data_IF_286224011030
#
_entry.id   IF_286224011030
#
_cell.length_a   1.000
_cell.length_b   1.000
_cell.length_c   1.000
_cell.angle_alpha   90.00
_cell.angle_beta   90.00
_cell.angle_gamma   90.00
#
_symmetry.space_group_name_H-M   'P 1'
#
loop_
_entity.id
_entity.type
_entity.pdbx_description
1 polymer ?
#
# COMPACT_ATOMS: atom_id res chain seq x y z
N UNK A 1 -41.20 -6.65 -2.60
CA UNK A 1 -41.05 -5.49 -1.87
C UNK A 1 -39.34 -5.29 -1.19
N UNK A 2 -39.18 -4.07 -1.56
CA UNK A 2 -37.98 -3.37 -0.45
C UNK A 2 -38.04 -3.94 0.74
N UNK A 3 -37.04 -4.20 1.21
CA UNK A 3 -36.66 -4.16 2.73
C UNK A 3 -36.66 -2.62 3.48
N UNK A 4 -37.03 -2.85 4.89
CA UNK A 4 -36.40 -1.47 5.23
C UNK A 4 -35.14 -1.16 5.65
N UNK A 5 -34.32 -2.38 5.99
CA UNK A 5 -32.60 -2.19 5.46
C UNK A 5 -32.20 -1.66 4.07
N UNK A 6 -32.80 -2.53 3.39
CA UNK A 6 -32.70 -2.10 2.10
C UNK A 6 -32.71 -0.23 1.32
N UNK A 7 -34.00 0.05 2.19
CA UNK A 7 -34.81 1.49 2.11
C UNK A 7 -33.69 2.44 2.46
N UNK A 8 -32.91 1.59 3.59
CA UNK A 8 -32.50 2.83 4.99
C UNK A 8 -30.80 2.89 4.40
N UNK A 9 -30.66 2.10 3.33
CA UNK A 9 -29.09 1.95 2.51
C UNK A 9 -29.35 2.87 1.29
N UNK A 10 -30.68 2.66 0.75
CA UNK A 10 -30.55 3.54 -0.60
C UNK A 10 -30.78 4.90 0.16
N UNK A 11 -31.59 5.20 0.80
CA UNK A 11 -31.86 6.54 1.51
C UNK A 11 -30.53 7.50 1.39
N UNK A 12 -29.48 6.91 2.19
CA UNK A 12 -28.10 7.98 2.17
C UNK A 12 -27.79 8.40 0.38
N UNK A 13 -27.76 7.80 -0.33
CA UNK A 13 -28.26 7.93 -1.93
C UNK A 13 -28.38 9.35 -2.13
N UNK A 14 -29.28 9.29 -1.81
CA UNK A 14 -30.24 10.94 -1.94
C UNK A 14 -29.65 12.00 -1.83
N UNK A 15 -28.89 11.99 -0.40
CA UNK A 15 -28.49 13.15 0.15
C UNK A 15 -27.33 13.39 -1.12
N UNK A 16 -25.81 12.28 -1.60
CA UNK A 16 -25.31 12.69 -2.43
C UNK A 16 -26.09 12.92 -3.95
N UNK A 17 -27.18 12.49 -4.34
CA UNK A 17 -27.89 13.33 -5.45
C UNK A 17 -27.92 14.41 -5.75
N UNK A 18 -29.21 14.87 -4.33
CA UNK A 18 -29.15 16.51 -3.95
C UNK A 18 -28.06 17.22 -4.05
N UNK A 19 -26.66 16.80 -3.47
CA UNK A 19 -25.86 17.35 -3.37
C UNK A 19 -24.97 17.96 -5.15
N UNK A 20 -25.14 16.89 -5.72
CA UNK A 20 -24.69 16.74 -7.11
C UNK A 20 -25.24 17.50 -7.77
N UNK A 21 -27.09 17.65 -7.65
CA UNK A 21 -28.11 18.45 -8.34
C UNK A 21 -27.94 19.29 -8.30
N UNK A 22 -27.13 19.95 -6.94
CA UNK A 22 -26.63 21.82 -7.16
C UNK A 22 -25.09 22.15 -7.26
N UNK A 23 -24.24 21.05 -7.87
CA UNK A 23 -23.44 21.18 -8.12
C UNK A 23 -23.38 22.31 -9.34
N UNK A 24 -22.59 22.94 -9.99
CA UNK A 24 -22.29 23.66 -11.35
C UNK A 24 -21.82 22.72 -12.15
N UNK A 25 -20.90 21.48 -12.04
CA UNK A 25 -20.60 20.34 -12.93
C UNK A 25 -21.64 19.28 -12.95
N UNK A 26 -21.24 19.23 -14.16
CA UNK A 26 -22.23 17.75 -14.26
C UNK A 26 -22.01 16.28 -13.61
N UNK A 27 -22.61 15.67 -13.11
CA UNK A 27 -21.72 14.67 -12.74
C UNK A 27 -21.85 13.31 -13.22
N UNK A 28 -20.53 12.89 -13.93
CA UNK A 28 -21.03 11.30 -14.69
C UNK A 28 -20.07 10.46 -14.00
N UNK A 29 -20.22 9.46 -13.69
CA UNK A 29 -19.68 8.23 -12.72
C UNK A 29 -18.30 7.43 -13.84
N UNK A 30 -18.42 7.83 -15.17
CA UNK A 30 -17.30 7.29 -15.76
C UNK A 30 -16.12 8.82 -15.89
N UNK A 31 -16.74 9.30 -15.66
CA UNK A 31 -15.53 11.09 -15.87
C UNK A 31 -14.82 11.14 -14.03
N UNK A 32 -15.60 10.56 -12.97
CA UNK A 32 -15.07 10.48 -11.98
C UNK A 32 -14.08 9.41 -11.89
N UNK A 33 -14.70 8.13 -12.08
CA UNK A 33 -13.46 7.18 -12.19
C UNK A 33 -12.54 7.23 -12.66
N UNK A 34 -12.35 7.60 -14.20
CA UNK A 34 -11.95 7.93 -14.80
C UNK A 34 -10.40 9.03 -14.50
N UNK A 35 -10.99 10.18 -13.80
CA UNK A 35 -9.93 11.56 -13.46
C UNK A 35 -9.98 11.14 -11.92
N UNK A 36 -10.41 10.65 -10.83
CA UNK A 36 -9.94 10.29 -9.70
C UNK A 36 -9.38 9.21 -9.23
N UNK A 37 -9.59 8.20 -10.25
CA UNK A 37 -8.97 7.05 -10.14
C UNK A 37 -8.49 6.41 -11.06
N UNK A 38 -7.96 7.21 -11.86
CA UNK A 38 -7.08 6.30 -13.15
C UNK A 38 -8.09 5.02 -13.91
N UNK A 39 -9.41 4.69 -13.76
CA UNK A 39 -10.45 3.49 -13.80
C UNK A 39 -10.99 3.97 -15.30
N UNK A 40 -10.92 2.89 -16.29
CA UNK A 40 -11.23 3.29 -17.11
C UNK A 40 -12.48 2.23 -17.56
N UNK A 41 -13.73 2.22 -17.71
CA UNK A 41 -14.78 1.30 -17.22
C UNK A 41 -15.03 0.38 -18.88
N UNK A 42 -14.04 0.42 -19.59
CA UNK A 42 -13.92 0.28 -21.05
C UNK A 42 -12.32 -1.10 -21.10
N UNK A 43 -12.35 -1.39 -19.84
CA UNK A 43 -10.74 -1.81 -19.72
C UNK A 43 -11.82 -3.83 -19.68
N UNK A 44 -10.97 -4.90 -20.29
CA UNK A 44 -11.22 -6.19 -19.75
C UNK A 44 -11.90 -6.33 -18.56
N UNK A 45 -10.65 -6.13 -17.53
CA UNK A 45 -10.70 -6.25 -15.72
C UNK A 45 -11.36 -5.24 -15.44
N UNK A 46 -12.04 -4.18 -15.75
CA UNK A 46 -13.14 -3.20 -15.21
C UNK A 46 -13.39 -4.02 -14.39
N UNK A 47 -14.57 -5.27 -14.32
CA UNK A 47 -15.05 -5.86 -12.73
C UNK A 47 -14.29 -6.05 -11.93
N UNK A 48 -12.73 -6.60 -11.92
CA UNK A 48 -12.11 -6.66 -10.91
C UNK A 48 -11.55 -5.46 -10.43
N UNK A 49 -10.71 -4.41 -11.01
CA UNK A 49 -10.41 -3.22 -11.07
C UNK A 49 -11.40 -2.35 -10.23
N UNK A 50 -12.58 -2.49 -10.24
CA UNK A 50 -13.92 -1.37 -9.82
C UNK A 50 -13.78 -1.84 -8.19
N UNK A 51 -13.03 -3.03 -7.99
CA UNK A 51 -13.15 -3.04 -6.16
C UNK A 51 -12.06 -2.60 -5.16
N UNK A 52 -11.19 -2.01 -6.34
CA UNK A 52 -9.90 -1.43 -5.68
C UNK A 52 -10.57 -0.04 -5.57
N UNK A 53 -10.79 0.31 -6.42
CA UNK A 53 -11.56 1.92 -5.69
C UNK A 53 -12.68 1.71 -4.87
N UNK A 54 -13.78 0.97 -5.06
CA UNK A 54 -14.58 0.63 -4.31
C UNK A 54 -13.89 0.66 -2.82
N UNK A 55 -13.17 -0.51 -2.27
CA UNK A 55 -12.33 -0.39 -1.21
C UNK A 55 -11.58 0.84 -0.77
N UNK A 56 -10.82 1.49 -1.73
CA UNK A 56 -10.20 2.79 -1.43
C UNK A 56 -10.85 4.06 -1.51
N UNK A 57 -12.41 4.31 -1.84
CA UNK A 57 -13.38 5.10 -1.38
C UNK A 57 -13.75 5.46 -0.10
N UNK A 58 -13.94 3.29 0.25
CA UNK A 58 -14.77 3.00 1.53
C UNK A 58 -13.34 2.64 2.81
N UNK A 59 -11.99 2.75 2.57
CA UNK A 59 -11.10 2.74 3.50
C UNK A 59 -9.97 3.96 3.98
N UNK A 60 -9.70 4.72 2.56
CA UNK A 60 -9.12 6.01 2.73
C UNK A 60 -9.71 7.57 2.87
N UNK A 61 -10.96 7.48 1.86
CA UNK A 61 -11.94 8.13 2.16
C UNK A 61 -11.19 9.95 1.53
N UNK A 62 -11.82 10.65 2.47
CA UNK A 62 -11.27 12.22 2.42
C UNK A 62 -10.49 12.22 3.54
N UNK A 63 -10.29 11.43 4.56
CA UNK A 63 -9.50 10.91 5.83
C UNK A 63 -8.06 11.53 5.34
N UNK A 64 -8.00 11.17 4.74
CA UNK A 64 -5.99 11.19 4.21
C UNK A 64 -6.23 12.69 3.38
N UNK A 65 -6.82 13.35 3.29
CA UNK A 65 -6.86 14.95 3.00
C UNK A 65 -7.85 15.77 3.68
N UNK A 66 -8.09 15.36 4.89
CA UNK A 66 -8.35 15.86 6.49
C UNK A 66 -7.10 16.32 6.93
N UNK A 67 -6.35 14.91 6.85
CA UNK A 67 -4.77 14.78 7.59
C UNK A 67 -3.84 16.00 7.03
N UNK A 68 -3.84 15.88 5.80
CA UNK A 68 -2.90 17.05 4.92
C UNK A 68 -3.34 18.73 4.91
N UNK A 69 -4.46 18.83 5.84
CA UNK A 69 -5.37 20.27 5.67
C UNK A 69 -5.67 20.72 6.96
N UNK A 70 -4.65 21.17 7.39
CA UNK A 70 -5.05 21.57 9.09
C UNK A 70 -5.81 22.66 9.38
N UNK A 71 -6.67 23.06 8.12
CA UNK A 71 -7.18 25.11 7.76
C UNK A 71 -8.42 25.01 8.50
N UNK A 72 -9.08 23.38 8.71
CA UNK A 72 -10.56 23.22 9.06
C UNK A 72 -10.88 21.88 10.27
N UNK A 73 -9.86 21.94 11.47
CA UNK A 73 -9.56 21.04 12.04
C UNK A 73 -10.00 21.17 13.17
N UNK A 74 -9.94 22.46 13.54
CA UNK A 74 -11.31 22.91 14.62
C UNK A 74 -12.45 22.97 14.10
N UNK A 75 -13.08 22.69 12.92
CA UNK A 75 -14.48 22.72 12.68
C UNK A 75 -15.43 21.14 12.18
N UNK A 76 -14.50 20.63 12.00
CA UNK A 76 -14.36 19.09 11.32
C UNK A 76 -14.10 18.07 12.32
N UNK A 77 -14.61 17.17 12.82
CA UNK A 77 -14.27 15.59 13.60
C UNK A 77 -14.06 14.18 12.36
N UNK A 78 -13.97 13.61 13.09
CA UNK A 78 -13.62 12.24 11.75
C UNK A 78 -15.46 11.86 11.43
N UNK A 79 -15.34 12.06 12.58
CA UNK A 79 -17.29 10.93 12.05
C UNK A 79 -17.75 12.12 10.87
N UNK A 80 -17.73 13.26 10.28
CA UNK A 80 -18.12 14.05 9.63
C UNK A 80 -17.87 13.51 8.40
N UNK A 81 -16.63 12.91 8.05
CA UNK A 81 -15.51 12.72 6.90
C UNK A 81 -16.37 11.21 6.73
N UNK A 82 -16.84 10.47 7.93
CA UNK A 82 -16.99 8.86 7.79
C UNK A 82 -18.53 9.19 7.38
N UNK A 83 -19.33 10.25 7.68
CA UNK A 83 -20.78 10.61 7.00
C UNK A 83 -20.77 10.89 5.82
N UNK A 84 -19.58 11.69 4.85
CA UNK A 84 -19.72 12.09 3.35
C UNK A 84 -18.84 11.08 2.85
N UNK A 85 -18.35 10.30 3.60
CA UNK A 85 -17.69 9.32 2.47
C UNK A 85 -18.66 8.26 2.21
N UNK A 86 -19.09 7.44 3.59
CA UNK A 86 -20.23 6.63 3.29
C UNK A 86 -21.13 7.01 2.85
N UNK A 87 -21.96 7.94 2.22
CA UNK A 87 -22.68 8.47 1.01
C UNK A 87 -22.40 8.42 0.16
N UNK A 88 -21.18 9.34 -0.29
CA UNK A 88 -20.46 8.66 -1.82
C UNK A 88 -20.74 7.80 -2.23
N UNK A 89 -19.93 6.43 -0.70
CA UNK A 89 -19.58 5.22 -1.50
C UNK A 89 -21.34 4.18 -1.78
N UNK A 90 -22.36 4.97 -1.26
CA UNK A 90 -23.47 4.19 -1.67
C UNK A 90 -23.46 4.90 -2.95
N UNK A 91 -23.47 6.24 -3.61
CA UNK A 91 -23.66 6.18 -4.93
C UNK A 91 -22.89 5.77 -6.01
N UNK A 92 -21.73 5.72 -5.29
CA UNK A 92 -20.85 5.06 -6.60
C UNK A 92 -20.88 3.37 -6.61
N UNK A 93 -21.61 2.40 -5.94
CA UNK A 93 -22.12 1.26 -5.46
C UNK A 93 -23.20 1.18 -6.47
N UNK A 94 -23.95 1.77 -6.67
CA UNK A 94 -25.43 1.80 -7.49
C UNK A 94 -25.15 2.21 -8.65
N UNK A 95 -23.93 3.15 -8.85
CA UNK A 95 -23.68 4.07 -10.30
C UNK A 95 -22.94 2.38 -10.87
N UNK A 96 -22.07 1.73 -10.43
CA UNK A 96 -21.06 0.78 -10.66
C UNK A 96 -22.09 -0.31 -10.85
N UNK A 97 -23.46 -0.66 -10.05
CA UNK A 97 -23.85 -1.89 -10.27
C UNK A 97 -24.90 -1.18 -11.62
N UNK A 98 -25.17 -0.04 -11.61
CA UNK A 98 -25.71 0.21 -13.01
C UNK A 98 -24.80 -0.35 -14.46
N UNK A 99 -23.62 0.08 -14.10
CA UNK A 99 -22.76 -0.24 -15.60
C UNK A 99 -22.32 -1.73 -15.36
N UNK A 100 -22.69 -2.20 -14.59
CA UNK A 100 -22.76 -3.64 -14.50
C UNK A 100 -21.16 -4.30 -14.05
N UNK A 101 -20.57 -3.49 -13.63
CA UNK A 101 -19.30 -3.85 -13.01
C UNK A 101 -19.00 -4.85 -11.50
N UNK A 102 -20.53 -4.99 -11.20
CA UNK A 102 -20.38 -5.49 -10.12
C UNK A 102 -22.15 -6.13 -10.24
N UNK A 103 -22.11 -7.63 -9.58
CA UNK A 103 -23.74 -7.65 -9.38
C UNK A 103 -24.54 -7.50 -7.84
N UNK A 104 -25.29 -8.10 -8.23
CA UNK A 104 -26.67 -7.22 -7.09
C UNK A 104 -26.71 -8.34 -6.06
N UNK A 105 -25.90 -8.92 -5.57
CA UNK A 105 -25.52 -10.01 -4.63
C UNK A 105 -24.63 -8.84 -4.07
N UNK A 106 -23.12 -8.81 -4.74
CA UNK A 106 -21.92 -7.97 -4.54
C UNK A 106 -22.27 -6.63 -3.97
N UNK A 107 -22.91 -5.80 -4.88
CA UNK A 107 -23.98 -4.23 -4.31
C UNK A 107 -24.54 -4.57 -3.03
N UNK A 108 -25.04 -5.49 -2.68
CA UNK A 108 -26.04 -5.38 -1.50
C UNK A 108 -24.93 -5.64 -0.59
N UNK A 109 -24.00 -6.74 -0.22
CA UNK A 109 -23.04 -7.08 0.19
C UNK A 109 -22.23 -5.28 0.91
N UNK A 110 -21.98 -4.75 -0.12
CA UNK A 110 -20.96 -3.44 0.26
C UNK A 110 -21.90 -2.80 1.06
N UNK A 111 -22.83 -1.97 0.33
CA UNK A 111 -24.07 -1.72 1.03
C UNK A 111 -24.88 -2.03 2.18
N UNK A 112 -24.66 -3.28 2.47
CA UNK A 112 -24.72 -3.63 3.53
C UNK A 112 -23.93 -3.17 5.26
N UNK A 113 -22.59 -3.42 4.96
CA UNK A 113 -20.93 -3.32 5.17
C UNK A 113 -21.05 -1.80 5.82
N UNK A 114 -21.63 -1.29 4.86
CA UNK A 114 -21.17 0.63 5.14
C UNK A 114 -22.30 0.98 5.41
N UNK A 115 -23.91 0.36 5.13
CA UNK A 115 -24.84 0.49 6.52
C UNK A 115 -24.44 0.08 8.56
N UNK A 116 -23.71 -1.01 8.37
CA UNK A 116 -23.54 -1.10 9.81
C UNK A 116 -21.90 0.24 10.12
N UNK A 117 -21.47 0.45 9.22
CA UNK A 117 -20.32 1.37 9.50
C UNK A 117 -21.03 2.90 10.08
N UNK A 118 -22.31 2.96 9.31
CA UNK A 118 -23.02 3.96 10.11
C UNK A 118 -23.58 3.57 11.26
N UNK A 119 -24.23 2.89 11.57
CA UNK A 119 -25.26 2.77 12.94
C UNK A 119 -23.79 2.90 13.81
N UNK A 120 -22.56 2.12 13.36
CA UNK A 120 -21.72 2.37 14.54
C UNK A 120 -21.02 3.45 15.10
N UNK A 121 -21.43 4.57 13.71
CA UNK A 121 -20.49 5.83 14.17
C UNK A 121 -21.29 6.77 14.69
N UNK A 122 -23.03 6.81 14.18
CA UNK A 122 -23.98 7.61 14.73
C UNK A 122 -25.27 6.80 15.41
N UNK A 123 -25.94 7.70 16.06
CA UNK A 123 -27.24 7.17 16.66
C UNK A 123 -28.12 7.52 16.38
N UNK A 124 -28.62 8.90 15.39
CA UNK A 124 -29.39 8.94 15.27
C UNK A 124 -29.55 9.81 13.66
N UNK A 125 -30.69 10.02 12.89
CA UNK A 125 -30.47 10.59 11.96
C UNK A 125 -30.26 12.04 11.93
N UNK A 126 -30.23 12.93 12.82
CA UNK A 126 -29.87 14.21 13.16
C UNK A 126 -28.64 14.37 13.09
N UNK A 127 -28.04 13.38 13.51
CA UNK A 127 -26.42 13.19 13.94
C UNK A 127 -25.84 12.94 12.91
N UNK A 128 -26.32 11.90 12.00
CA UNK A 128 -26.10 11.90 10.42
C UNK A 128 -26.08 12.87 9.70
N UNK A 129 -27.11 13.47 9.67
CA UNK A 129 -26.99 14.50 8.78
C UNK A 129 -26.61 16.09 8.91
N UNK A 130 -26.29 16.31 10.11
CA UNK A 130 -25.25 17.39 9.96
C UNK A 130 -23.96 16.85 10.33
N UNK A 131 -23.21 15.88 10.18
CA UNK A 131 -21.97 15.32 9.41
C UNK A 131 -21.83 15.38 8.78
N UNK A 132 -22.82 14.79 7.80
CA UNK A 132 -22.77 14.71 6.11
C UNK A 132 -22.46 16.10 5.84
N UNK A 133 -23.33 16.75 5.95
CA UNK A 133 -23.14 18.46 5.30
C UNK A 133 -21.70 18.88 5.63
N UNK A 134 -21.27 18.82 7.09
CA UNK A 134 -19.48 19.02 7.54
C UNK A 134 -18.88 18.44 6.17
N UNK A 135 -18.65 17.51 6.57
CA UNK A 135 -17.61 16.59 5.48
C UNK A 135 -18.12 17.17 4.10
N UNK A 136 -18.93 17.24 3.53
CA UNK A 136 -19.53 17.49 2.36
C UNK A 136 -19.03 19.16 2.03
N UNK A 137 -19.80 20.06 2.66
CA UNK A 137 -19.05 21.13 2.66
C UNK A 137 -17.50 21.23 2.91
N UNK A 138 -17.02 20.47 3.45
CA UNK A 138 -15.12 20.76 3.72
C UNK A 138 -14.63 20.38 2.36
N UNK A 139 -15.19 19.22 1.62
CA UNK A 139 -14.79 18.64 0.23
C UNK A 139 -15.15 19.87 -0.83
N UNK A 140 -16.19 20.38 -0.78
CA UNK A 140 -16.52 21.42 -1.82
C UNK A 140 -15.52 22.03 -1.61
N UNK A 141 -15.25 22.96 -0.29
CA UNK A 141 -14.49 24.27 0.00
C UNK A 141 -13.11 23.70 -0.65
N UNK A 142 -12.50 22.50 -0.14
CA UNK A 142 -11.43 22.14 -0.66
C UNK A 142 -11.12 22.11 -1.91
N UNK A 143 -11.73 21.36 -2.54
CA UNK A 143 -11.80 20.92 -4.25
C UNK A 143 -12.79 21.63 -5.19
N UNK A 144 -13.47 21.98 -5.07
CA UNK A 144 -14.60 22.44 -5.91
C UNK A 144 -14.27 24.22 -6.12
N UNK A 145 -13.42 25.10 -4.56
CA UNK A 145 -13.57 26.50 -4.94
C UNK A 145 -12.68 26.72 -5.43
N UNK A 146 -12.02 27.72 -6.14
CA UNK A 146 -11.30 28.81 -6.40
C UNK A 146 -10.40 28.68 -5.39
N UNK A 147 -8.90 28.87 -5.19
CA UNK A 147 -8.12 28.67 -3.80
C UNK A 147 -8.15 30.79 -3.39
N UNK A 148 -8.74 31.35 -4.53
CA UNK A 148 -8.61 32.79 -3.89
C UNK A 148 -10.29 32.90 -3.17
N UNK A 149 -11.27 32.51 -3.46
CA UNK A 149 -12.61 32.16 -2.49
C UNK A 149 -12.44 31.09 -1.15
N UNK A 150 -11.40 30.40 -0.98
CA UNK A 150 -11.31 29.18 0.31
C UNK A 150 -11.43 30.40 1.20
N UNK A 151 -11.15 31.28 1.66
CA UNK A 151 -10.57 31.90 3.01
C UNK A 151 -11.92 32.56 3.26
N UNK A 152 -12.71 32.84 2.33
CA UNK A 152 -14.25 33.56 2.88
C UNK A 152 -15.03 32.49 2.82
N UNK A 153 -14.67 30.93 2.34
CA UNK A 153 -16.02 30.36 2.65
C UNK A 153 -15.73 29.84 4.24
N UNK A 154 -14.17 29.38 4.08
CA UNK A 154 -13.94 28.67 5.47
C UNK A 154 -14.52 29.92 6.78
N UNK A 155 -14.42 31.21 6.46
CA UNK A 155 -14.71 31.82 7.18
C UNK A 155 -16.40 32.14 7.36
N UNK A 156 -17.21 31.62 6.54
CA UNK A 156 -18.40 31.70 6.18
C UNK A 156 -18.66 30.34 6.61
N UNK A 157 -18.11 29.34 7.29
CA UNK A 157 -18.76 27.78 7.21
C UNK A 157 -19.85 27.28 8.14
N UNK A 158 -20.23 28.13 8.81
CA UNK A 158 -21.50 27.31 10.15
C UNK A 158 -22.45 28.36 9.43
N UNK A 159 -22.16 29.39 8.28
CA UNK A 159 -23.54 29.77 7.69
C UNK A 159 -23.35 29.23 6.74
N UNK A 160 -23.11 28.88 5.84
CA UNK A 160 -22.74 27.63 4.28
C UNK A 160 -23.48 26.43 5.13
N UNK A 161 -23.03 25.91 6.22
CA UNK A 161 -23.45 25.08 6.60
C UNK A 161 -24.96 24.98 6.97
N UNK A 162 -25.40 25.96 7.60
CA UNK A 162 -26.96 26.17 8.11
C UNK A 162 -27.61 26.28 6.89
N UNK A 163 -27.30 27.02 5.91
CA UNK A 163 -28.05 27.13 4.55
C UNK A 163 -28.37 25.71 3.96
N UNK A 164 -27.25 24.98 4.10
CA UNK A 164 -27.16 23.25 3.42
C UNK A 164 -28.22 22.24 3.75
N UNK A 165 -28.28 23.02 5.67
CA UNK A 165 -28.81 21.66 6.31
C UNK A 165 -30.30 22.59 6.22
N UNK A 166 -30.85 23.51 5.93
CA UNK A 166 -32.14 24.42 6.06
C UNK A 166 -32.63 23.74 4.43
N UNK A 167 -32.02 23.77 3.33
CA UNK A 167 -32.46 23.15 2.11
C UNK A 167 -33.01 22.07 1.69
N UNK A 168 -32.09 21.05 2.64
CA UNK A 168 -32.31 19.54 2.15
C UNK A 168 -33.66 19.00 2.59
N UNK A 169 -33.85 18.17 1.23
CA UNK A 169 -35.03 18.24 1.55
C UNK A 169 -35.36 16.29 2.12
N UNK A 170 -34.39 15.44 1.88
CA UNK A 170 -33.95 14.19 1.83
C UNK A 170 -34.33 14.13 3.63
N UNK A 171 -35.64 13.22 3.71
CA UNK A 171 -35.73 12.30 4.72
C UNK A 171 -35.42 11.00 4.98
N UNK A 172 -34.53 10.53 6.49
CA UNK A 172 -34.06 9.90 6.59
C UNK A 172 -34.53 8.87 7.48
N UNK A 173 -35.40 7.50 7.35
CA UNK A 173 -35.85 6.80 8.81
C UNK A 173 -34.95 5.97 9.18
N UNK A 174 -34.40 6.69 10.45
CA UNK A 174 -33.69 5.49 10.95
C UNK A 174 -33.90 4.21 11.96
N UNK A 175 -32.53 3.39 11.20
CA UNK A 175 -33.24 1.89 11.90
C UNK A 175 -32.34 1.97 13.82
N UNK A 176 -33.64 1.36 14.37
CA UNK A 176 -33.81 1.14 15.92
C UNK A 176 -33.08 0.11 15.86
N UNK A 177 -33.26 -1.04 14.96
CA UNK A 177 -31.98 -2.53 15.25
C UNK A 177 -30.59 -2.60 14.58
N UNK A 178 -29.67 -2.99 14.69
CA UNK A 178 -28.80 -2.91 14.26
C UNK A 178 -28.80 -4.14 12.78
N UNK A 179 -28.34 -3.61 11.30
CA UNK A 179 -28.96 -4.64 10.09
C UNK A 179 -28.28 -5.91 10.23
N UNK A 180 -26.90 -6.04 11.01
CA UNK A 180 -26.27 -7.16 10.75
C UNK A 180 -27.47 -8.48 12.03
N UNK A 181 -28.06 -7.87 12.97
CA UNK A 181 -29.07 -8.37 13.83
C UNK A 181 -30.10 -9.41 13.06
N UNK A 182 -30.43 -8.54 11.73
CA UNK A 182 -31.47 -9.38 10.80
C UNK A 182 -30.39 -10.67 9.76
N UNK A 183 -29.48 -10.44 9.76
CA UNK A 183 -28.77 -11.52 8.65
C UNK A 183 -28.72 -12.90 9.93
N UNK A 184 -29.27 -13.66 8.68
CA UNK A 184 -28.60 -15.12 8.98
C UNK A 184 -26.96 -15.28 8.49
N UNK A 185 -26.24 -15.46 8.90
CA UNK A 185 -25.08 -16.05 8.20
C UNK A 185 -25.08 -17.13 8.25
N UNK A 186 -24.98 -17.92 6.66
CA UNK A 186 -25.20 -19.11 6.64
C UNK A 186 -23.63 -19.67 6.76
N UNK A 187 -23.35 -20.77 7.92
CA UNK A 187 -22.27 -21.55 7.82
C UNK A 187 -21.87 -21.64 6.76
N UNK A 188 -20.44 -21.11 6.46
CA UNK A 188 -19.53 -21.13 5.16
C UNK A 188 -19.10 -22.72 4.79
N UNK A 189 -20.24 -23.15 3.58
CA UNK A 189 -19.52 -24.57 3.08
C UNK A 189 -18.14 -24.71 3.28
N UNK A 190 -17.71 -25.62 3.90
CA UNK A 190 -16.33 -26.81 3.85
C UNK A 190 -14.78 -26.07 4.22
N UNK A 191 -14.85 -26.72 5.80
CA UNK A 191 -13.61 -26.69 6.10
C UNK A 191 -12.70 -27.25 5.36
N UNK A 192 -12.48 -27.82 4.48
CA UNK A 192 -11.28 -28.75 3.75
C UNK A 192 -10.28 -27.98 2.84
N UNK A 193 -10.68 -26.39 2.73
CA UNK A 193 -9.87 -25.94 2.45
C UNK A 193 -8.56 -25.36 3.01
N UNK A 194 -8.59 -26.01 3.96
CA UNK A 194 -7.46 -25.21 5.13
C UNK A 194 -6.04 -26.03 5.09
N UNK A 195 -6.42 -27.64 4.48
CA UNK A 195 -4.70 -28.41 4.44
C UNK A 195 -3.96 -28.21 3.49
N UNK A 196 -2.56 -27.34 3.92
CA UNK A 196 -1.66 -27.51 3.20
C UNK A 196 -0.65 -28.31 3.55
N UNK A 197 -0.08 -29.62 3.24
CA UNK A 197 1.10 -30.54 4.15
C UNK A 197 2.11 -29.37 4.15
N UNK A 198 2.75 -28.99 5.32
CA UNK A 198 4.38 -28.88 5.25
C UNK A 198 5.11 -30.21 5.87
N UNK A 199 5.91 -30.96 4.61
CA UNK A 199 6.61 -32.25 4.50
C UNK A 199 7.84 -31.65 5.36
N UNK A 200 8.07 -32.59 5.91
CA UNK A 200 9.91 -33.38 6.33
C UNK A 200 10.91 -32.23 6.55
N UNK A 201 11.36 -31.35 7.81
CA UNK A 201 12.52 -30.76 8.04
C UNK A 201 12.97 -31.97 9.68
N UNK A 202 13.88 -31.75 9.45
CA UNK A 202 14.37 -33.23 10.87
C UNK A 202 14.54 -32.29 12.23
N UNK A 203 13.36 -32.81 12.82
CA UNK A 203 13.22 -33.75 14.02
C UNK A 203 13.20 -32.63 15.56
N UNK A 204 14.25 -31.63 15.46
CA UNK A 204 13.81 -30.99 16.65
C UNK A 204 13.66 -29.40 16.53
N UNK A 205 14.04 -29.23 15.68
CA UNK A 205 14.11 -27.48 15.15
C UNK A 205 12.38 -27.50 14.70
N UNK A 206 11.65 -28.62 14.53
CA UNK A 206 10.28 -28.67 13.88
C UNK A 206 9.49 -28.37 15.32
N UNK A 207 9.78 -29.04 16.04
CA UNK A 207 8.96 -29.12 17.15
C UNK A 207 8.63 -27.76 17.84
N UNK A 208 10.43 -27.35 18.14
CA UNK A 208 9.85 -25.37 18.49
C UNK A 208 9.20 -24.90 17.91
N UNK A 209 9.56 -24.72 16.61
CA UNK A 209 8.88 -23.64 15.60
C UNK A 209 7.45 -24.33 15.62
N UNK A 210 7.00 -25.62 15.80
CA UNK A 210 5.51 -25.62 16.16
C UNK A 210 5.03 -24.72 17.31
N UNK A 211 5.64 -25.30 18.36
CA UNK A 211 5.32 -24.61 19.42
C UNK A 211 5.64 -22.82 19.42
N UNK A 212 6.16 -22.38 18.65
CA UNK A 212 6.53 -20.56 18.53
C UNK A 212 4.99 -20.73 17.55
N UNK A 213 4.63 -21.28 16.80
CA UNK A 213 3.61 -20.92 15.59
C UNK A 213 2.23 -21.30 16.40
N UNK A 214 2.01 -22.09 17.50
CA UNK A 214 0.83 -22.34 18.47
C UNK A 214 1.18 -21.26 18.95
N UNK A 215 1.79 -20.59 20.14
CA UNK A 215 2.12 -19.36 20.80
C UNK A 215 1.71 -18.07 19.87
N UNK A 216 2.11 -17.98 18.66
CA UNK A 216 1.60 -16.86 17.83
C UNK A 216 -0.18 -16.95 17.37
N UNK A 217 -0.56 -17.93 16.91
CA UNK A 217 -1.87 -19.09 17.27
C UNK A 217 -2.83 -18.23 18.05
N UNK A 218 -2.38 -18.41 19.28
CA UNK A 218 -2.81 -18.43 20.93
C UNK A 218 -2.71 -16.99 20.67
N UNK A 219 -1.87 -15.48 20.38
CA UNK A 219 -1.82 -14.53 20.59
C UNK A 219 -0.72 -14.26 22.05
N UNK A 220 -0.59 -15.16 22.66
CA UNK A 220 -0.28 -15.31 24.38
C UNK A 220 1.19 -14.89 24.08
N UNK A 221 1.43 -13.35 24.28
CA UNK A 221 2.63 -12.23 24.03
C UNK A 221 4.18 -13.08 25.03
N UNK A 222 3.32 -13.59 26.63
CA UNK A 222 3.96 -13.67 27.66
C UNK A 222 4.69 -15.32 27.53
N UNK A 223 3.58 -16.02 27.01
CA UNK A 223 4.01 -17.37 26.97
C UNK A 223 5.50 -17.49 25.66
N UNK A 224 5.04 -16.43 24.88
CA UNK A 224 6.11 -16.38 23.76
C UNK A 224 7.47 -15.75 23.75
N UNK A 225 7.85 -14.45 24.58
CA UNK A 225 8.85 -14.20 25.47
C UNK A 225 9.48 -15.46 26.41
N UNK A 226 8.77 -15.85 27.38
CA UNK A 226 9.02 -17.11 28.27
C UNK A 226 9.96 -18.07 27.38
N UNK A 227 9.66 -18.41 25.76
CA UNK A 227 9.79 -19.22 25.21
C UNK A 227 10.95 -18.91 24.40
N UNK A 228 11.37 -17.51 23.51
CA UNK A 228 12.22 -17.01 23.39
C UNK A 228 14.09 -16.95 24.32
N UNK A 229 13.59 -16.17 25.70
CA UNK A 229 13.93 -16.27 26.55
C UNK A 229 15.01 -18.00 26.53
N UNK A 230 14.23 -18.94 27.31
CA UNK A 230 14.96 -20.44 26.99
C UNK A 230 15.38 -20.74 25.55
N UNK A 231 15.65 -19.87 24.64
CA UNK A 231 16.29 -20.63 23.52
C UNK A 231 17.70 -20.08 23.38
N UNK A 232 19.04 -20.79 23.05
CA UNK A 232 20.37 -20.67 22.89
C UNK A 232 20.05 -18.98 21.99
N UNK A 233 21.22 -18.49 21.79
CA UNK A 233 21.32 -17.20 20.79
C UNK A 233 21.05 -17.40 19.42
N UNK A 234 21.69 -18.57 18.70
CA UNK A 234 21.57 -18.89 17.33
C UNK A 234 20.48 -19.89 17.13
N UNK A 235 19.30 -20.20 17.90
CA UNK A 235 18.33 -20.46 17.90
C UNK A 235 17.78 -19.41 17.45
N UNK A 236 17.52 -18.35 18.66
CA UNK A 236 17.07 -17.23 18.93
C UNK A 236 17.05 -16.03 17.76
N UNK A 237 17.95 -15.92 17.20
CA UNK A 237 17.95 -15.46 15.77
C UNK A 237 17.51 -16.13 14.60
N UNK A 238 17.15 -17.27 14.59
CA UNK A 238 16.00 -17.89 13.56
C UNK A 238 14.51 -17.75 13.89
N UNK A 239 14.28 -17.99 15.57
CA UNK A 239 13.10 -17.84 15.72
C UNK A 239 12.72 -16.08 15.39
N UNK A 240 13.73 -15.10 15.91
CA UNK A 240 12.93 -13.53 15.85
C UNK A 240 13.17 -13.13 14.00
N UNK A 241 13.79 -14.16 13.48
CA UNK A 241 13.18 -13.88 11.90
C UNK A 241 12.24 -14.33 11.63
N UNK A 242 12.01 -15.67 11.70
CA UNK A 242 10.42 -15.99 11.76
C UNK A 242 8.96 -15.03 12.43
N UNK A 243 9.45 -14.38 13.45
CA UNK A 243 8.34 -13.14 13.88
C UNK A 243 8.47 -12.44 12.92
N UNK A 244 9.51 -11.88 12.58
CA UNK A 244 9.58 -10.87 11.63
C UNK A 244 8.49 -11.22 10.03
N UNK A 245 8.93 -12.11 9.70
CA UNK A 245 8.24 -12.91 8.58
C UNK A 245 6.45 -12.70 8.66
N UNK A 246 6.11 -13.23 10.16
CA UNK A 246 4.91 -13.55 10.18
C UNK A 246 4.42 -12.18 10.68
N UNK A 247 5.20 -10.71 10.60
CA UNK A 247 4.24 -9.83 10.77
C UNK A 247 3.08 -9.09 9.83
N UNK A 248 3.50 -9.84 8.60
CA UNK A 248 2.28 -9.33 7.47
C UNK A 248 0.62 -9.71 7.40
N UNK A 249 0.92 -11.14 8.15
CA UNK A 249 -0.31 -12.21 9.06
C UNK A 249 -0.68 -11.33 10.05
N UNK A 250 0.07 -11.03 10.87
CA UNK A 250 0.16 -10.60 12.43
C UNK A 250 0.61 -9.29 12.57
N UNK A 251 0.36 -7.87 12.22
CA UNK A 251 1.27 -6.81 12.61
C UNK A 251 1.62 -6.48 13.63
N UNK A 252 0.33 -7.37 15.41
CA UNK A 252 0.62 -6.35 16.44
C UNK A 252 1.44 -7.32 17.25
N UNK A 253 1.96 -8.47 16.51
CA UNK A 253 2.96 -9.13 17.06
C UNK A 253 4.30 -8.98 17.36
N UNK A 254 4.85 -7.54 17.17
CA UNK A 254 5.99 -7.02 17.64
C UNK A 254 5.33 -5.63 17.83
N UNK A 255 4.98 -5.15 18.91
CA UNK A 255 4.95 -3.63 19.69
C UNK A 255 6.23 -2.94 19.48
N UNK A 256 5.95 -1.48 19.11
CA UNK A 256 7.23 -0.43 19.30
C UNK A 256 8.51 -0.90 20.41
N UNK A 257 7.46 -1.06 21.69
CA UNK A 257 8.42 -1.54 22.71
C UNK A 257 9.17 -2.75 22.76
N UNK A 258 8.76 -3.63 22.29
CA UNK A 258 9.45 -4.68 21.44
C UNK A 258 10.89 -4.51 20.92
N UNK A 259 10.33 -3.76 20.02
CA UNK A 259 11.76 -3.63 19.09
C UNK A 259 12.63 -2.70 20.02
N UNK A 260 12.13 -2.10 20.98
CA UNK A 260 13.27 -0.90 21.42
C UNK A 260 14.06 -1.72 22.51
N UNK A 261 13.46 -2.65 23.26
CA UNK A 261 13.55 -3.56 24.23
C UNK A 261 14.69 -4.85 23.83
N UNK A 262 14.37 -5.49 22.44
CA UNK A 262 14.66 -6.88 22.03
C UNK A 262 16.32 -6.65 22.18
N UNK A 263 17.42 -4.92 21.55
CA UNK A 263 19.04 -5.46 21.83
C UNK A 263 19.80 -5.21 23.24
N UNK A 264 18.26 -4.59 24.21
CA UNK A 264 19.24 -5.13 25.42
C UNK A 264 18.79 -6.39 25.99
N UNK A 265 17.62 -6.86 25.95
CA UNK A 265 17.45 -7.77 26.16
C UNK A 265 18.57 -9.26 25.58
N UNK A 266 18.79 -9.23 24.34
CA UNK A 266 19.46 -9.97 23.56
C UNK A 266 20.62 -9.70 23.05
N UNK A 267 21.45 -8.99 23.24
CA UNK A 267 23.14 -8.17 22.84
C UNK A 267 23.46 -8.87 22.22
N UNK A 268 23.92 -10.08 22.18
CA UNK A 268 24.91 -11.19 21.35
C UNK A 268 23.59 -11.63 20.46
N UNK A 269 22.46 -11.28 19.82
CA UNK A 269 21.92 -11.82 19.01
C UNK A 269 21.52 -11.08 17.62
N UNK A 270 22.10 -11.05 16.83
CA UNK A 270 22.33 -10.21 15.53
C UNK A 270 20.97 -9.78 15.50
N UNK A 271 19.52 -10.54 15.22
CA UNK A 271 18.25 -10.45 14.49
C UNK A 271 18.15 -9.37 15.74
N UNK A 272 18.17 -9.22 16.85
CA UNK A 272 17.60 -8.46 18.09
C UNK A 272 18.13 -6.98 17.25
N UNK A 273 19.28 -6.99 16.73
CA UNK A 273 19.45 -5.42 16.49
C UNK A 273 19.20 -5.37 15.30
N UNK A 274 18.58 -6.01 14.22
CA UNK A 274 18.48 -5.93 12.51
C UNK A 274 17.39 -5.68 13.32
N UNK A 275 16.27 -6.01 13.74
CA UNK A 275 15.00 -5.81 13.95
C UNK A 275 14.51 -3.89 14.44
N UNK A 276 15.50 -3.65 15.52
CA UNK A 276 15.14 -2.68 15.91
C UNK A 276 15.76 -1.77 15.23
N UNK A 277 16.94 -1.93 14.45
CA UNK A 277 17.62 -1.13 12.84
C UNK A 277 16.81 -0.91 11.72
N UNK A 278 15.81 -1.87 11.66
CA UNK A 278 14.45 -2.05 10.80
C UNK A 278 13.52 -1.03 10.83
N UNK A 279 13.27 -1.26 12.21
CA UNK A 279 12.54 -0.27 12.58
C UNK A 279 12.12 1.35 12.85
N UNK A 280 13.50 1.25 13.50
CA UNK A 280 14.08 2.90 13.50
C UNK A 280 14.20 3.88 11.94
N UNK A 281 14.98 2.54 10.81
CA UNK A 281 14.36 3.52 9.36
C UNK A 281 13.23 3.52 9.04
N UNK A 282 11.96 2.71 9.18
CA UNK A 282 10.71 2.83 8.93
C UNK A 282 10.33 4.00 9.77
N UNK A 283 10.82 4.19 11.30
CA UNK A 283 10.23 4.97 11.88
C UNK A 283 10.45 6.62 11.67
N UNK A 284 12.36 6.82 11.05
CA UNK A 284 12.28 8.11 10.41
C UNK A 284 11.46 8.63 9.14
N UNK A 285 11.78 7.29 8.40
CA UNK A 285 10.72 7.72 7.54
C UNK A 285 9.26 8.08 7.94
N UNK A 286 8.67 8.09 8.96
CA UNK A 286 7.53 8.24 9.38
C UNK A 286 7.49 9.99 9.68
N UNK A 287 9.05 9.90 10.35
CA UNK A 287 8.98 11.21 11.14
C UNK A 287 9.54 12.18 9.40
N UNK A 288 10.10 12.24 8.75
CA UNK A 288 9.95 13.18 7.65
C UNK A 288 8.66 13.07 7.13
N UNK A 289 7.53 12.40 7.18
CA UNK A 289 6.33 12.80 6.28
C UNK A 289 6.55 12.06 5.07
N UNK A 290 5.92 12.26 4.06
CA UNK A 290 5.19 11.85 2.51
C UNK A 290 5.80 13.16 1.63
N UNK A 291 6.35 14.48 2.41
CA UNK A 291 6.58 15.84 1.71
C UNK A 291 7.86 15.55 0.96
N UNK A 292 7.49 15.67 -0.91
CA UNK A 292 8.51 16.33 -1.18
C UNK A 292 9.88 16.94 -0.64
N UNK A 293 11.03 16.93 -0.61
CA UNK A 293 12.51 17.74 0.00
C UNK A 293 12.35 18.63 0.36
N UNK A 294 11.30 19.87 -0.60
CA UNK A 294 11.00 21.23 -0.40
C UNK A 294 9.67 21.82 0.67
N UNK A 295 9.54 20.61 0.79
CA UNK A 295 8.17 20.68 1.89
C UNK A 295 8.25 19.92 3.25
N UNK A 296 9.31 18.82 3.11
CA UNK A 296 9.86 18.41 4.79
C UNK A 296 10.28 19.66 5.55
N UNK A 297 9.69 20.25 6.71
CA UNK A 297 9.99 21.11 7.48
C UNK A 297 11.61 20.54 8.69
N UNK A 298 11.89 21.79 8.69
CA UNK A 298 13.58 21.13 9.65
C UNK A 298 13.80 20.20 10.73
N UNK A 299 12.39 20.59 11.73
CA UNK A 299 12.04 19.44 12.76
C UNK A 299 12.25 18.40 12.08
N UNK A 300 11.26 17.46 11.51
CA UNK A 300 11.13 17.08 10.93
C UNK A 300 12.09 15.84 10.24
N UNK A 301 12.73 16.55 9.12
CA UNK A 301 14.10 16.79 9.21
C UNK A 301 15.79 16.05 10.11
N UNK A 302 15.22 16.23 11.18
CA UNK A 302 16.21 16.88 12.70
C UNK A 302 15.58 15.13 12.99
N UNK A 303 14.20 14.90 12.93
CA UNK A 303 13.95 14.01 13.93
C UNK A 303 14.44 12.79 13.22
N UNK A 304 13.99 12.79 11.65
CA UNK A 304 14.37 11.51 10.19
C UNK A 304 15.93 11.24 11.07
N UNK A 305 17.04 11.96 10.55
CA UNK A 305 18.27 11.83 10.75
C UNK A 305 18.46 11.27 12.44
N UNK A 306 17.97 11.85 13.19
CA UNK A 306 18.04 10.94 14.40
C UNK A 306 17.99 9.82 14.96
N UNK A 307 16.59 9.38 13.72
CA UNK A 307 16.17 8.05 14.16
C UNK A 307 16.91 7.11 12.85
N UNK A 308 17.59 7.56 11.85
CA UNK A 308 18.54 6.96 11.19
C UNK A 308 19.89 6.88 11.81
N UNK A 309 20.06 7.54 12.85
CA UNK A 309 21.55 6.99 13.59
C UNK A 309 21.15 5.96 14.49
N UNK A 310 20.34 6.02 15.56
CA UNK A 310 19.62 4.11 15.70
C UNK A 310 19.59 3.75 14.83
N UNK A 311 19.20 3.35 13.54
CA UNK A 311 18.59 2.45 12.66
C UNK A 311 20.22 2.19 12.03
N UNK A 312 21.51 3.11 12.09
CA UNK A 312 22.96 2.85 11.75
C UNK A 312 23.90 2.08 12.93
N UNK A 313 23.49 3.00 13.93
CA UNK A 313 24.40 1.86 15.21
C UNK A 313 23.66 0.61 15.49
N UNK A 314 22.46 0.38 15.31
CA UNK A 314 21.48 -1.25 15.35
C UNK A 314 22.18 -2.06 13.92
N UNK A 315 21.66 -1.94 12.74
CA UNK A 315 22.51 -2.61 11.44
C UNK A 315 24.18 -2.63 11.72
N UNK A 316 24.29 -1.68 12.34
CA UNK A 316 26.04 -1.78 12.18
C UNK A 316 26.55 -2.97 13.29
N UNK A 317 25.74 -2.85 14.46
CA UNK A 317 25.74 -4.23 15.50
C UNK A 317 25.36 -5.40 14.78
N UNK A 318 24.28 -5.50 13.79
CA UNK A 318 23.64 -6.68 13.76
C UNK A 318 24.43 -7.30 12.64
N UNK A 319 25.36 -6.44 11.76
CA UNK A 319 26.47 -5.97 10.42
C UNK A 319 27.79 -7.30 11.20
N UNK A 320 27.82 -6.94 12.50
CA UNK A 320 29.19 -6.77 13.36
C UNK A 320 29.25 -8.66 13.91
N UNK A 321 27.97 -8.88 14.20
CA UNK A 321 27.59 -10.01 15.00
C UNK A 321 27.32 -11.26 14.03
N UNK A 322 26.95 -10.49 12.69
CA UNK A 322 27.09 -11.83 11.70
C UNK A 322 27.34 -11.33 10.45
N UNK A 323 28.87 -11.17 10.28
CA UNK A 323 29.16 -10.21 8.84
C UNK A 323 28.97 -10.94 7.23
N UNK A 324 28.70 -12.04 7.38
CA UNK A 324 27.73 -13.28 6.40
C UNK A 324 26.43 -13.26 6.00
N UNK A 325 25.87 -12.22 6.86
CA UNK A 325 24.36 -12.22 6.71
C UNK A 325 23.79 -11.21 5.62
N UNK A 326 24.01 -11.57 4.74
CA UNK A 326 23.46 -10.53 3.20
C UNK A 326 22.50 -9.86 3.71
N UNK A 327 21.53 -10.18 4.22
CA UNK A 327 20.30 -9.09 4.56
C UNK A 327 20.83 -8.00 5.17
N UNK A 328 21.79 -8.27 5.68
CA UNK A 328 21.77 -6.87 6.82
C UNK A 328 23.21 -5.97 5.75
N UNK A 329 24.04 -6.65 4.85
CA UNK A 329 24.72 -5.40 3.96
C UNK A 329 23.66 -4.82 2.70
N UNK A 330 22.22 -5.69 2.64
CA UNK A 330 21.63 -4.88 2.00
C UNK A 330 20.85 -3.79 2.73
N UNK A 331 20.65 -4.04 3.65
CA UNK A 331 19.71 -2.63 4.71
C UNK A 331 20.86 -1.58 5.08
N UNK A 332 22.14 -2.03 5.53
CA UNK A 332 23.14 -1.37 5.71
C UNK A 332 23.44 -0.23 4.50
N UNK A 333 23.73 -1.08 3.41
CA UNK A 333 23.78 -0.07 1.85
C UNK A 333 22.39 0.58 1.80
N UNK A 334 21.51 0.32 1.91
CA UNK A 334 20.49 1.41 1.65
C UNK A 334 20.78 2.64 2.74
N UNK A 335 21.01 2.38 3.99
CA UNK A 335 20.64 2.97 5.31
C UNK A 335 22.20 4.07 5.24
N UNK A 336 23.01 3.52 4.13
CA UNK A 336 24.85 4.95 4.58
C UNK A 336 24.45 5.70 3.65
N UNK A 337 23.43 5.72 2.47
CA UNK A 337 23.52 6.40 1.52
C UNK A 337 22.84 7.75 1.88
N UNK A 338 22.05 7.68 2.57
CA UNK A 338 21.73 8.78 3.36
C UNK A 338 22.49 9.92 4.01
N UNK A 339 23.38 9.00 4.36
CA UNK A 339 24.78 10.01 5.41
C UNK A 339 25.81 10.42 3.97
N UNK A 340 26.21 11.94 4.31
CA UNK A 340 27.23 13.02 3.79
C UNK A 340 28.17 12.71 4.11
N UNK A 341 29.25 11.32 4.23
CA UNK A 341 30.38 11.56 5.06
C UNK A 341 31.30 10.05 4.29
N UNK A 342 32.39 10.49 4.42
CA UNK A 342 33.48 9.61 3.69
C UNK A 342 33.69 8.18 4.21
N UNK A 343 32.81 8.23 5.75
CA UNK A 343 33.18 6.90 5.70
C UNK A 343 32.05 5.81 5.46
N UNK A 344 30.77 6.83 5.48
CA UNK A 344 29.42 6.24 4.67
C UNK A 344 30.12 5.75 3.66
N UNK A 345 30.00 6.90 2.59
CA UNK A 345 30.57 6.41 1.40
C UNK A 345 31.39 5.47 1.33
N UNK A 346 33.08 5.05 2.32
CA UNK A 346 32.97 3.87 1.93
C UNK A 346 33.07 2.41 2.44
N UNK A 347 31.99 2.84 2.98
CA UNK A 347 31.26 1.45 3.64
C UNK A 347 30.04 1.28 2.54
N UNK A 348 29.75 2.14 1.94
CA UNK A 348 28.71 1.87 0.75
C UNK A 348 29.40 1.32 -0.36
N UNK A 349 30.60 1.18 -0.59
CA UNK A 349 31.61 0.64 -1.84
C UNK A 349 31.89 -0.50 -1.58
N UNK A 350 32.20 -0.54 -0.16
CA UNK A 350 32.40 -2.20 0.24
C UNK A 350 31.36 -2.89 0.03
N UNK A 351 30.28 -2.26 0.93
CA UNK A 351 29.26 -3.23 0.91
C UNK A 351 28.35 -3.43 -0.56
N UNK A 352 28.55 -2.36 -1.51
CA UNK A 352 28.09 -2.49 -3.19
C UNK A 352 29.10 -3.84 -3.72
N UNK A 353 30.76 -3.82 -3.14
CA UNK A 353 31.25 -4.76 -4.30
C UNK A 353 31.22 -6.04 -3.29
N UNK A 354 30.75 -6.02 -2.11
CA UNK A 354 30.35 -7.46 -1.14
C UNK A 354 29.07 -7.87 -1.71
N UNK A 355 27.88 -7.25 -2.00
CA UNK A 355 26.94 -7.70 -2.75
C UNK A 355 27.06 -8.11 -4.12
N UNK A 356 27.80 -7.57 -5.13
CA UNK A 356 28.17 -7.57 -6.17
C UNK A 356 28.89 -8.71 -6.27
N UNK A 357 29.69 -9.09 -5.30
CA UNK A 357 30.81 -10.75 -5.82
C UNK A 357 30.30 -12.09 -4.75
N UNK A 358 29.08 -11.78 -3.63
CA UNK A 358 28.85 -12.94 -3.12
C UNK A 358 26.76 -12.79 -2.89
N UNK A 359 26.89 -11.88 -3.27
CA UNK A 359 24.88 -12.04 -3.04
C UNK A 359 24.05 -11.92 -4.61
N UNK A 360 24.96 -12.22 -5.99
CA UNK A 360 23.55 -11.89 -6.84
C UNK A 360 22.90 -13.19 -7.05
N UNK A 361 22.89 -13.91 -6.29
CA UNK A 361 21.60 -14.76 -6.14
C UNK A 361 20.60 -14.08 -5.41
N UNK A 362 21.09 -13.72 -4.60
CA UNK A 362 19.84 -13.01 -3.08
C UNK A 362 19.03 -12.03 -3.63
N UNK A 363 18.01 -11.76 -3.80
CA UNK A 363 16.86 -10.66 -4.60
C UNK A 363 16.35 -9.95 -3.65
N UNK A 364 17.10 -10.26 -2.39
CA UNK A 364 16.86 -9.03 -1.85
C UNK A 364 17.67 -7.69 -1.68
N UNK A 365 18.61 -8.49 -1.72
CA UNK A 365 20.21 -7.66 -2.21
C UNK A 365 20.25 -6.93 -3.27
N UNK A 366 19.84 -7.27 -4.57
CA UNK A 366 19.56 -7.12 -5.64
C UNK A 366 18.32 -5.88 -5.76
N UNK A 367 17.63 -6.03 -5.53
CA UNK A 367 16.63 -5.33 -5.29
C UNK A 367 16.43 -3.78 -4.12
N UNK A 368 17.63 -3.83 -3.33
CA UNK A 368 17.87 -2.71 -2.42
C UNK A 368 19.25 -1.98 -3.29
N UNK A 369 19.92 -2.83 -4.03
CA UNK A 369 20.92 -2.25 -5.04
C UNK A 369 20.56 -1.59 -5.74
N UNK A 370 18.62 -1.87 -6.54
CA UNK A 370 18.48 -1.50 -7.61
C UNK A 370 17.63 -0.56 -7.25
N UNK A 371 16.73 -0.52 -6.38
CA UNK A 371 16.34 0.70 -6.10
C UNK A 371 17.31 2.07 -5.66
N UNK A 372 18.53 1.74 -4.70
CA UNK A 372 19.13 3.43 -5.09
C UNK A 372 20.16 3.60 -6.11
N UNK A 373 19.84 2.93 -7.03
CA UNK A 373 20.15 3.59 -8.36
C UNK A 373 19.37 3.96 -9.39
N UNK A 374 17.78 3.99 -8.91
CA UNK A 374 17.38 4.88 -9.51
C UNK A 374 17.01 6.00 -9.85
N UNK A 375 17.40 6.83 -10.54
CA UNK A 375 17.18 8.55 -10.59
C UNK A 375 16.52 9.36 -9.50
N UNK A 376 15.44 8.76 -9.18
CA UNK A 376 14.42 9.02 -7.99
C UNK A 376 15.04 9.15 -6.70
N UNK A 377 15.71 7.88 -6.43
CA UNK A 377 16.83 7.93 -5.14
C UNK A 377 18.80 8.52 -5.15
N UNK A 378 18.22 9.33 -6.40
CA UNK A 378 20.04 10.11 -6.46
C UNK A 378 20.69 9.08 -6.90
N UNK A 379 20.62 7.89 -8.05
CA UNK A 379 20.86 7.45 -9.11
C UNK A 379 20.71 8.13 -10.38
N UNK A 380 20.79 7.21 -11.35
CA UNK A 380 20.46 7.44 -12.71
C UNK A 380 19.89 6.68 -13.61
N UNK A 381 18.98 6.72 -14.83
CA UNK A 381 18.40 5.51 -15.44
C UNK A 381 19.48 4.55 -16.15
N UNK A 382 20.63 5.06 -16.59
CA UNK A 382 22.09 4.47 -16.77
C UNK A 382 22.42 3.79 -15.71
N UNK A 383 22.34 3.80 -14.51
CA UNK A 383 22.83 3.29 -13.49
C UNK A 383 21.74 2.08 -13.04
N UNK A 384 20.78 2.43 -13.53
CA UNK A 384 19.57 1.55 -13.05
C UNK A 384 19.71 0.12 -13.80
N UNK A 385 19.78 0.50 -15.60
CA UNK A 385 19.57 -0.28 -16.44
C UNK A 385 21.02 -1.35 -16.48
N UNK A 386 22.12 -0.36 -15.96
CA UNK A 386 23.37 -1.34 -16.09
C UNK A 386 23.85 -2.17 -15.22
N UNK A 387 23.12 -1.90 -13.74
CA UNK A 387 22.91 -2.84 -12.75
C UNK A 387 22.08 -4.17 -12.71
N UNK A 388 20.83 -4.11 -13.99
CA UNK A 388 19.70 -4.79 -14.02
C UNK A 388 20.31 -5.66 -14.96
N UNK A 389 21.44 -5.16 -16.42
CA UNK A 389 21.76 -5.95 -16.97
C UNK A 389 22.79 -6.92 -16.30
N UNK A 390 23.51 -6.34 -15.05
CA UNK A 390 24.57 -6.91 -13.83
C UNK A 390 23.83 -8.31 -13.69
N UNK A 391 22.90 -7.69 -13.10
CA UNK A 391 22.21 -8.70 -12.46
C UNK A 391 21.52 -9.97 -13.49
N UNK A 392 21.09 -9.73 -14.65
CA UNK A 392 20.53 -10.71 -15.81
C UNK A 392 21.93 -11.75 -16.28
N UNK A 393 23.00 -10.85 -16.12
CA UNK A 393 24.36 -11.89 -16.52
C UNK A 393 24.51 -13.16 -15.44
N UNK A 394 24.24 -12.54 -14.31
CA UNK A 394 24.36 -13.65 -13.57
C UNK A 394 22.87 -14.27 -13.28
N UNK A 395 21.89 -13.86 -13.65
CA UNK A 395 20.86 -15.37 -13.07
C UNK A 395 21.02 -16.25 -14.16
N UNK A 396 20.04 -17.48 -13.82
CA UNK A 396 19.89 -18.70 -14.33
C UNK A 396 19.32 -18.40 -15.45
N UNK A 397 19.07 -19.57 -16.13
CA UNK A 397 18.29 -19.69 -17.27
C UNK A 397 16.79 -19.66 -16.77
N UNK A 398 15.99 -19.16 -17.10
CA UNK A 398 14.30 -18.86 -16.76
C UNK A 398 13.90 -18.67 -15.56
N UNK A 399 15.12 -17.63 -14.67
CA UNK A 399 15.42 -17.12 -13.27
C UNK A 399 14.30 -15.94 -13.63
N UNK A 400 13.44 -15.89 -12.36
CA UNK A 400 12.29 -14.43 -12.36
C UNK A 400 13.10 -13.20 -12.06
N UNK A 401 14.25 -13.01 -11.62
CA UNK A 401 14.48 -12.10 -11.44
C UNK A 401 15.33 -11.43 -12.54
N UNK A 402 15.44 -12.10 -14.17
CA UNK A 402 15.55 -11.15 -15.13
C UNK A 402 14.72 -10.53 -15.46
N UNK A 403 13.68 -10.30 -14.77
CA UNK A 403 12.64 -8.98 -14.82
C UNK A 403 12.81 -7.56 -14.63
N UNK A 404 14.11 -7.86 -13.88
CA UNK A 404 14.79 -6.63 -13.45
C UNK A 404 14.98 -5.82 -14.35
N UNK A 405 15.17 -6.19 -15.33
CA UNK A 405 15.78 -5.19 -16.94
C UNK A 405 14.47 -4.29 -17.00
N UNK A 406 12.68 -4.96 -17.00
CA UNK A 406 11.74 -4.92 -17.67
C UNK A 406 11.31 -3.45 -16.56
N UNK A 407 11.98 -3.77 -15.42
CA UNK A 407 11.54 -3.14 -13.83
C UNK A 407 12.57 -1.63 -14.12
N UNK A 408 13.53 -1.42 -14.55
CA UNK A 408 14.48 -0.69 -14.71
C UNK A 408 13.96 0.72 -15.94
N UNK A 409 13.14 -0.25 -16.94
CA UNK A 409 12.76 0.47 -18.11
C UNK A 409 11.52 1.35 -17.76
N UNK A 410 10.55 0.11 -17.05
CA UNK A 410 9.48 1.31 -16.65
C UNK A 410 9.51 1.73 -15.88
N UNK A 411 10.28 1.72 -15.05
CA UNK A 411 11.01 3.09 -13.98
C UNK A 411 11.19 4.33 -14.50
N UNK A 412 12.24 3.98 -15.47
CA UNK A 412 12.46 5.20 -16.47
C UNK A 412 11.48 6.03 -17.36
N UNK A 413 10.62 5.07 -17.55
CA UNK A 413 9.51 5.87 -18.61
C UNK A 413 8.20 6.69 -17.48
N UNK A 414 8.33 6.16 -16.05
CA UNK A 414 7.24 6.57 -15.32
C UNK A 414 8.09 7.68 -14.52
N UNK A 415 9.64 7.34 -14.42
CA UNK A 415 10.06 9.05 -14.33
C UNK A 415 10.42 10.30 -15.00
N UNK A 416 10.07 9.81 -15.99
CA UNK A 416 9.90 10.98 -17.25
C UNK A 416 8.94 11.94 -17.22
N UNK A 417 7.78 10.98 -17.01
CA UNK A 417 6.38 10.98 -17.11
C UNK A 417 6.03 12.32 -16.16
N UNK A 418 6.53 11.87 -14.61
CA UNK A 418 5.76 12.37 -13.68
C UNK A 418 6.81 13.06 -13.09
N UNK A 419 8.46 13.48 -13.05
CA UNK A 419 9.10 14.73 -13.19
C UNK A 419 9.37 15.31 -14.39
N UNK A 420 9.88 14.98 -15.07
CA UNK A 420 10.60 15.93 -16.16
C UNK A 420 9.31 16.01 -16.99
N UNK A 421 8.03 15.60 -17.45
CA UNK A 421 6.93 16.06 -17.76
C UNK A 421 6.68 15.77 -19.42
N UNK A 422 7.97 14.68 -19.81
CA UNK A 422 8.20 14.91 -21.44
C UNK A 422 8.10 13.56 -21.98
N UNK A 423 6.68 13.23 -22.59
CA UNK A 423 5.96 12.01 -22.65
C UNK A 423 6.40 11.94 -24.34
N UNK A 424 7.05 12.39 -25.04
CA UNK A 424 7.83 12.06 -26.36
C UNK A 424 9.20 11.39 -25.86
N UNK A 425 9.96 11.78 -24.97
CA UNK A 425 11.45 10.84 -24.27
C UNK A 425 10.48 10.14 -23.58
N UNK A 426 9.76 10.04 -22.79
CA UNK A 426 9.22 8.83 -22.30
C UNK A 426 8.75 7.90 -23.05
N UNK A 427 8.17 8.00 -24.55
CA UNK A 427 7.95 6.83 -24.88
C UNK A 427 8.53 6.94 -26.40
N UNK A 428 10.16 7.39 -26.09
CA UNK A 428 11.08 7.05 -26.97
C UNK A 428 11.97 5.26 -26.63
N UNK A 429 11.46 5.11 -25.34
CA UNK A 429 12.30 4.13 -24.57
C UNK A 429 11.62 2.77 -25.02
N UNK A 430 10.41 2.86 -26.02
CA UNK A 430 9.65 1.84 -26.52
C UNK A 430 9.70 1.80 -27.83
N UNK A 431 10.43 2.78 -28.48
CA UNK A 431 10.55 2.78 -29.91
C UNK A 431 12.66 2.20 -30.19
N UNK A 432 12.71 2.27 -28.88
CA UNK A 432 14.34 1.57 -29.27
C UNK A 432 14.83 0.14 -29.31
N UNK A 433 15.37 -0.11 -30.58
CA UNK A 433 15.01 -1.47 -31.09
C UNK A 433 16.50 -2.19 -30.47
N UNK A 434 17.55 -1.65 -30.06
CA UNK A 434 18.56 -2.12 -28.86
C UNK A 434 18.07 -2.47 -27.64
N UNK A 435 17.33 -1.97 -27.39
CA UNK A 435 16.49 -1.91 -26.25
C UNK A 435 15.43 -3.12 -25.93
N UNK A 436 14.53 -3.08 -27.21
CA UNK A 436 13.70 -4.03 -27.27
C UNK A 436 14.28 -5.75 -27.59
N UNK A 437 15.33 -5.52 -28.50
CA UNK A 437 15.63 -6.92 -28.67
C UNK A 437 16.56 -7.42 -27.37
N UNK A 438 17.02 -6.74 -26.74
CA UNK A 438 17.84 -7.21 -25.16
C UNK A 438 16.42 -7.79 -24.41
N UNK A 439 15.81 -6.69 -24.08
CA UNK A 439 14.56 -7.47 -23.12
C UNK A 439 13.86 -8.89 -23.67
N UNK A 440 13.41 -9.03 -25.16
CA UNK A 440 13.10 -9.91 -25.99
C UNK A 440 13.85 -11.21 -25.66
N UNK A 441 15.04 -11.28 -25.27
CA UNK A 441 15.80 -12.08 -25.21
C UNK A 441 15.36 -12.83 -23.60
N UNK A 442 15.11 -11.62 -22.88
CA UNK A 442 14.86 -12.44 -21.15
C UNK A 442 13.34 -12.81 -21.25
N UNK A 443 12.61 -11.76 -22.18
CA UNK A 443 10.91 -12.63 -22.55
C UNK A 443 10.23 -14.30 -22.64
N UNK A 444 11.15 -14.33 -23.58
CA UNK A 444 10.91 -16.05 -23.75
C UNK A 444 11.22 -16.68 -22.24
N UNK A 445 12.14 -16.43 -21.59
CA UNK A 445 12.47 -17.15 -20.01
C UNK A 445 11.57 -16.95 -19.36
N UNK A 446 10.43 -15.78 -19.45
CA UNK A 446 10.16 -15.07 -18.53
C UNK A 446 8.56 -15.63 -18.46
N UNK A 447 8.32 -16.16 -19.90
CA UNK A 447 6.40 -15.54 -20.06
C UNK A 447 5.90 -16.93 -19.42
N UNK A 448 6.44 -17.66 -18.55
CA UNK A 448 5.63 -18.73 -18.08
C UNK A 448 5.66 -18.41 -16.32
N UNK A 449 6.41 -16.91 -16.06
CA UNK A 449 6.08 -16.87 -14.70
C UNK A 449 4.92 -15.93 -15.02
N UNK A 450 3.61 -16.33 -14.47
CA UNK A 450 2.61 -15.44 -14.01
C UNK A 450 2.40 -14.30 -13.39
N UNK A 451 3.40 -14.53 -12.39
CA UNK A 451 3.34 -13.34 -11.31
C UNK A 451 4.54 -12.48 -11.61
N UNK A 452 4.94 -12.46 -13.00
CA UNK A 452 5.69 -11.00 -13.84
C UNK A 452 4.55 -10.39 -15.10
N UNK A 453 3.84 -11.07 -15.05
CA UNK A 453 2.55 -10.79 -16.51
C UNK A 453 2.62 -9.47 -16.65
N UNK A 454 2.15 -8.94 -15.72
CA UNK A 454 1.94 -7.25 -15.39
C UNK A 454 2.68 -6.59 -16.35
N UNK A 455 4.50 -6.99 -15.58
CA UNK A 455 5.26 -5.91 -16.04
C UNK A 455 5.57 -6.55 -17.66
N UNK A 456 5.33 -7.47 -18.07
CA UNK A 456 5.67 -7.84 -19.68
C UNK A 456 4.31 -7.62 -20.19
N UNK A 457 3.32 -7.50 -19.90
CA UNK A 457 2.16 -6.81 -20.43
C UNK A 457 2.35 -5.50 -20.57
N UNK A 458 2.45 -4.73 -19.80
CA UNK A 458 3.00 -3.00 -19.78
C UNK A 458 3.97 -3.01 -21.09
N UNK A 459 4.75 -3.56 -20.83
CA UNK A 459 6.22 -3.44 -21.80
C UNK A 459 5.73 -3.45 -23.09
N UNK A 460 4.91 -4.59 -24.03
CA UNK A 460 4.73 -5.15 -25.09
C UNK A 460 3.36 -4.23 -25.60
N UNK A 461 2.41 -4.10 -24.55
CA UNK A 461 1.36 -2.88 -25.01
C UNK A 461 1.76 -1.68 -25.28
N UNK A 462 3.16 -1.28 -24.66
CA UNK A 462 3.68 0.26 -25.07
C UNK A 462 4.39 -0.24 -25.91
N UNK A 463 5.12 -1.06 -26.77
CA UNK A 463 6.13 -1.48 -27.92
C UNK A 463 5.02 -1.90 -28.99
N UNK A 464 3.88 -2.39 -28.14
CA UNK A 464 2.96 -2.65 -29.94
C UNK A 464 3.28 -4.03 -30.30
N UNK A 465 3.75 -4.81 -29.85
CA UNK A 465 4.02 -6.66 -30.04
C UNK A 465 2.85 -7.36 -29.90
N UNK A 466 2.44 -7.32 -31.03
CA UNK A 466 1.02 -8.12 -30.64
C UNK A 466 1.05 -9.73 -30.53
N UNK A 467 1.89 -10.34 -30.74
CA UNK A 467 2.65 -11.55 -31.10
C UNK A 467 2.88 -11.99 -29.58
N UNK A 468 3.75 -11.11 -28.77
CA UNK A 468 4.22 -11.45 -27.46
C UNK A 468 3.09 -11.58 -26.68
N UNK A 469 2.01 -9.96 -27.01
CA UNK A 469 0.66 -10.33 -25.91
C UNK A 469 -0.13 -11.70 -26.03
N UNK A 470 -0.32 -12.05 -27.03
CA UNK A 470 -1.19 -13.10 -27.57
C UNK A 470 -0.43 -14.89 -26.55
N UNK A 471 1.10 -14.37 -26.71
CA UNK A 471 1.36 -15.43 -26.06
C UNK A 471 1.60 -15.49 -24.41
N UNK A 472 1.86 -14.19 -23.96
CA UNK A 472 0.96 -13.77 -22.80
C UNK A 472 -0.43 -14.46 -22.08
N UNK A 473 -1.39 -13.86 -23.03
CA UNK A 473 -2.71 -14.43 -22.83
C UNK A 473 -3.09 -15.96 -22.94
N UNK A 474 -2.43 -16.24 -23.63
CA UNK A 474 -2.36 -17.70 -24.24
C UNK A 474 -1.83 -18.54 -22.68
N UNK A 475 -0.92 -17.75 -22.44
CA UNK A 475 -0.14 -18.79 -20.78
C UNK A 475 -1.05 -18.26 -20.04
N UNK A 476 -2.14 -17.50 -19.38
CA UNK A 476 -2.56 -17.01 -18.76
C UNK A 476 -4.02 -18.07 -18.46
N UNK A 477 -4.93 -18.16 -19.86
CA UNK A 477 -6.06 -19.23 -20.40
C UNK A 477 -5.33 -20.73 -20.00
N UNK A 478 -3.88 -20.91 -19.90
CA UNK A 478 -3.99 -22.83 -19.75
C UNK A 478 -3.70 -22.61 -17.97
N UNK A 479 -3.81 -21.88 -16.97
CA UNK A 479 -3.73 -21.83 -15.93
C UNK A 479 -5.07 -21.96 -15.29
#
# INVERSE_FOLDING_TARGET
>A
MISKEETFALAFAKFEDERLENSPEDYCVESYLNNDFYFNIHDKNASSKVYDVIKKVWTEGVLELFIKNSILIDKLEVKDLVAFDSTRFVKLVLEVLNLKLINKKEAWGLLFLNVQRIQDAFTHTEDFKVSYFKGALFYDILFKSEEESRGEKIQSFDTLLENLHQRSKVKLTWLETDVFKTFKIEKSIDPSLSKNPIQNIKNTNTTKLMTMHQLLAKEDKTELWNFLDNLKDKERNQFLHQLYINKKEKPNILTAEDYLELPALYPNVSYAHYLRGVYFYHYAWEARGLGITNTVGQKNYALFYERLRYAKKDLKKAYELSPNEQTYWAELYNLVKHFRSKEADTLQEELYTRIKKNAMQNIYCIQRVSHLNKARWGGSHKESLNWAREVVSHAKHTDPIKIIIFEALIEEYHYILEFDRDEKSANAIFKDKALQNEVNICFDELVEHVTLHDRLLFWYEKVGDFARLEKLNSCIQSL
#
